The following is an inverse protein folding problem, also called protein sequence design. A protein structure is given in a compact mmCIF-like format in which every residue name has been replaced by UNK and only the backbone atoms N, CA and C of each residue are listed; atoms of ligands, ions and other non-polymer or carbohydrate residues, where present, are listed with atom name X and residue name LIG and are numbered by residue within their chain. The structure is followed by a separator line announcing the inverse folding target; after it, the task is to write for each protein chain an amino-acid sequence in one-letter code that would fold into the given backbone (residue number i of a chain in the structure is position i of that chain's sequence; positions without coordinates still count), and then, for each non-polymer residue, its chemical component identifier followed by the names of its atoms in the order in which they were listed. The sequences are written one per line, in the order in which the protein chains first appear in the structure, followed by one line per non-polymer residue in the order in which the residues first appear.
data_IF_735173404134
#
_entry.id   IF_735173404134
#
_cell.length_a   1.000
_cell.length_b   1.000
_cell.length_c   1.000
_cell.angle_alpha   90.00
_cell.angle_beta   90.00
_cell.angle_gamma   90.00
#
_symmetry.space_group_name_H-M   'P 1'
#
loop_
_entity.id
_entity.type
_entity.pdbx_description
1 polymer ?
#
# COMPACT_ATOMS: atom_id res chain seq x y z
N UNK A 1 15.00 4.67 17.65
CA UNK A 1 15.35 3.45 16.57
C UNK A 1 14.56 3.82 15.36
N UNK A 2 15.15 3.75 14.19
CA UNK A 2 14.74 3.29 13.06
C UNK A 2 14.65 1.74 12.13
N UNK A 3 13.15 1.82 11.58
CA UNK A 3 12.93 -0.04 10.93
C UNK A 3 12.49 0.31 9.69
N UNK A 4 13.05 0.06 8.61
CA UNK A 4 14.13 -1.29 8.93
C UNK A 4 15.41 -0.06 8.97
N UNK A 5 16.89 -0.68 9.25
CA UNK A 5 18.25 -0.19 9.66
C UNK A 5 18.58 0.19 8.41
N UNK A 6 18.60 1.38 7.72
CA UNK A 6 19.35 1.43 6.19
C UNK A 6 19.99 2.84 6.58
N UNK A 7 21.59 2.79 5.46
CA UNK A 7 22.25 4.06 5.23
C UNK A 7 21.34 4.61 4.16
N UNK A 8 20.29 4.53 3.87
CA UNK A 8 19.43 5.09 2.89
C UNK A 8 18.31 6.68 3.59
N UNK A 9 18.62 6.45 4.87
CA UNK A 9 18.49 7.61 5.22
C UNK A 9 19.24 8.10 6.79
N UNK A 10 19.46 9.74 6.94
CA UNK A 10 19.81 9.78 8.09
C UNK A 10 19.10 10.45 9.41
N UNK A 11 19.72 10.28 10.23
CA UNK A 11 19.03 11.16 11.20
C UNK A 11 19.42 12.15 12.22
N UNK A 12 19.23 13.45 12.23
CA UNK A 12 19.52 14.11 12.94
C UNK A 12 18.27 14.49 13.84
N UNK A 13 18.76 14.29 15.29
CA UNK A 13 18.08 14.23 16.60
C UNK A 13 18.73 15.31 17.53
N UNK A 14 17.87 16.24 17.60
CA UNK A 14 18.07 17.25 19.10
C UNK A 14 17.00 17.02 19.95
N UNK A 15 16.44 16.02 19.73
CA UNK A 15 14.74 15.54 21.07
C UNK A 15 15.93 15.65 22.44
N UNK A 16 15.43 16.39 23.40
CA UNK A 16 15.54 16.42 24.76
C UNK A 16 14.50 15.20 25.28
N UNK A 17 14.81 14.70 26.47
CA UNK A 17 13.85 14.14 27.80
C UNK A 17 13.52 15.30 28.51
N UNK A 18 12.25 14.59 29.18
CA UNK A 18 11.83 15.43 30.15
C UNK A 18 11.87 17.00 30.53
N UNK A 19 12.09 17.76 29.13
CA UNK A 19 12.41 19.17 29.02
C UNK A 19 11.11 20.06 28.63
N UNK A 20 9.88 20.80 29.02
CA UNK A 20 9.10 21.11 28.83
C UNK A 20 8.92 22.73 27.91
N UNK A 21 10.56 23.17 28.12
CA UNK A 21 10.87 24.06 27.68
C UNK A 21 11.26 24.05 25.84
N UNK A 22 11.69 22.46 25.15
CA UNK A 22 12.29 22.33 24.26
C UNK A 22 11.04 22.18 23.08
N UNK A 23 9.41 22.45 23.59
CA UNK A 23 8.69 22.55 23.07
C UNK A 23 7.97 21.09 22.39
N UNK A 24 6.50 20.72 21.95
CA UNK A 24 6.21 19.31 21.44
C UNK A 24 7.10 19.17 20.72
N UNK A 25 6.99 17.58 20.76
CA UNK A 25 8.00 16.60 20.17
C UNK A 25 7.92 16.58 18.29
N UNK A 26 8.35 16.52 17.78
CA UNK A 26 8.60 16.80 16.06
C UNK A 26 9.49 15.21 15.72
N UNK A 27 8.81 14.96 14.48
CA UNK A 27 9.57 14.07 13.98
C UNK A 27 9.39 14.23 12.33
N UNK A 28 10.27 14.80 11.70
CA UNK A 28 9.73 15.26 10.59
C UNK A 28 11.08 14.75 9.36
N UNK A 29 10.56 14.95 8.35
CA UNK A 29 11.23 14.76 6.85
C UNK A 29 10.79 15.89 6.05
N UNK A 30 12.01 16.51 5.41
CA UNK A 30 11.54 17.62 4.67
C UNK A 30 11.51 17.12 3.30
N UNK A 31 9.95 16.76 2.80
CA UNK A 31 9.56 15.97 1.50
C UNK A 31 9.85 17.16 0.29
N UNK A 32 10.01 18.41 0.94
CA UNK A 32 10.07 19.50 -0.63
C UNK A 32 11.10 19.37 -1.46
N UNK A 33 12.23 18.82 -0.42
CA UNK A 33 13.55 18.73 -1.15
C UNK A 33 14.41 17.38 -1.56
N UNK A 34 13.24 16.63 -1.69
CA UNK A 34 13.35 14.71 -2.25
C UNK A 34 14.60 14.22 -1.23
N UNK A 35 15.05 14.60 0.08
CA UNK A 35 15.93 14.37 0.39
C UNK A 35 14.91 13.23 1.83
N UNK A 36 16.12 12.37 2.30
CA UNK A 36 15.88 11.49 3.29
C UNK A 36 16.28 11.90 4.77
N UNK A 37 16.53 13.33 4.85
CA UNK A 37 17.17 13.24 6.46
C UNK A 37 15.77 13.84 7.26
N UNK A 38 15.86 12.84 8.44
CA UNK A 38 14.76 13.00 9.23
C UNK A 38 15.29 13.33 10.33
N UNK A 39 14.54 14.57 10.96
CA UNK A 39 14.85 15.50 11.35
C UNK A 39 13.77 15.34 13.37
N UNK A 40 14.25 15.24 13.90
CA UNK A 40 13.74 14.97 15.66
C UNK A 40 14.17 15.90 16.62
N UNK A 41 13.43 17.08 16.98
CA UNK A 41 13.16 17.37 18.13
C UNK A 41 12.17 18.08 18.95
N UNK A 42 12.78 19.03 20.07
CA UNK A 42 11.33 19.07 20.90
C UNK A 42 11.40 17.83 21.98
N UNK A 43 10.34 17.95 22.90
CA UNK A 43 10.63 17.06 24.13
C UNK A 43 10.00 15.96 24.45
N UNK A 44 10.75 14.66 24.33
CA UNK A 44 10.30 13.67 24.54
C UNK A 44 10.04 12.70 26.02
N UNK A 45 8.22 13.10 26.45
CA UNK A 45 8.05 12.77 27.62
C UNK A 45 7.50 11.26 27.98
N UNK A 46 7.31 10.38 26.74
CA UNK A 46 7.27 9.02 26.73
C UNK A 46 7.34 8.44 25.20
N UNK A 47 7.64 6.65 25.59
CA UNK A 47 8.02 6.20 23.99
C UNK A 47 6.88 7.10 22.75
N UNK A 48 7.66 7.08 21.86
CA UNK A 48 6.73 7.76 20.43
C UNK A 48 7.14 6.73 19.23
N UNK A 49 6.40 6.35 18.88
CA UNK A 49 6.48 5.59 17.20
C UNK A 49 5.83 6.82 16.18
N UNK A 50 6.62 6.92 15.11
CA UNK A 50 6.36 7.69 13.74
C UNK A 50 6.39 6.66 12.79
N UNK A 51 5.66 6.75 11.69
CA UNK A 51 5.39 6.40 10.57
C UNK A 51 5.73 7.50 9.67
N UNK A 52 7.00 7.32 8.72
CA UNK A 52 7.36 8.39 8.06
C UNK A 52 7.56 8.09 6.47
N UNK A 53 7.11 8.96 5.27
CA UNK A 53 7.01 8.96 4.01
C UNK A 53 8.53 8.74 3.61
N UNK A 54 9.27 8.37 2.74
CA UNK A 54 11.05 7.94 2.04
C UNK A 54 10.39 8.63 0.98
N UNK A 55 11.44 9.25 0.52
CA UNK A 55 11.72 9.65 -1.06
C UNK A 55 12.21 8.65 -1.51
N UNK A 56 11.81 8.00 -2.88
CA UNK A 56 12.25 7.01 -3.76
C UNK A 56 11.69 5.64 -3.05
N UNK A 57 10.99 5.27 -3.02
CA UNK A 57 10.37 4.07 -2.23
C UNK A 57 11.14 3.08 -2.49
N UNK A 58 11.06 3.24 -3.98
CA UNK A 58 11.35 2.20 -4.83
C UNK A 58 12.87 1.36 -4.70
N UNK A 59 13.89 2.64 -4.52
CA UNK A 59 15.25 2.63 -4.55
C UNK A 59 15.36 1.80 -3.16
N UNK A 60 14.56 2.46 -2.17
CA UNK A 60 14.55 2.02 -0.63
C UNK A 60 14.50 0.67 -0.31
N UNK A 61 13.03 0.04 -1.04
CA UNK A 61 12.92 -0.99 -0.98
C UNK A 61 14.35 -2.26 -1.54
N UNK A 62 15.10 -1.54 -2.49
CA UNK A 62 15.80 -2.84 -3.37
C UNK A 62 17.28 -2.26 -2.49
N UNK A 63 17.53 -1.22 -1.98
CA UNK A 63 18.67 -1.45 -0.82
C UNK A 63 18.60 -2.13 0.31
N UNK A 64 17.05 -1.89 1.08
CA UNK A 64 17.03 -2.77 1.92
C UNK A 64 16.69 -4.52 1.64
N UNK A 65 16.19 -4.91 0.16
CA UNK A 65 16.75 -5.97 -0.10
C UNK A 65 17.66 -6.87 0.15
N UNK A 66 18.84 -5.97 -0.63
CA UNK A 66 20.09 -6.15 -0.85
C UNK A 66 20.52 -6.49 0.37
N UNK A 67 20.74 -5.30 1.38
CA UNK A 67 21.38 -4.97 2.63
C UNK A 67 20.85 -6.31 3.67
N UNK A 68 19.45 -7.22 3.24
CA UNK A 68 18.54 -8.14 4.20
C UNK A 68 19.49 -9.24 3.52
N UNK A 69 19.78 -9.17 1.66
CA UNK A 69 20.39 -10.60 1.11
C UNK A 69 21.66 -10.91 1.99
N UNK A 70 22.79 -9.58 1.78
CA UNK A 70 24.06 -9.57 2.62
C UNK A 70 24.25 -10.11 4.12
N UNK A 71 23.05 -9.10 4.58
CA UNK A 71 23.17 -9.78 6.61
C UNK A 71 22.91 -11.21 6.35
N UNK A 72 22.19 -11.90 5.17
CA UNK A 72 21.94 -13.26 5.36
C UNK A 72 23.21 -14.12 4.59
N UNK A 73 24.37 -13.63 4.33
CA UNK A 73 25.52 -14.13 3.93
C UNK A 73 25.61 -14.34 2.39
N UNK A 74 24.46 -13.50 1.54
CA UNK A 74 24.63 -14.03 0.26
C UNK A 74 25.76 -13.22 0.01
N UNK A 75 26.63 -13.26 -1.01
CA UNK A 75 27.62 -12.37 -1.51
C UNK A 75 27.54 -12.03 -3.01
N UNK A 76 27.69 -10.88 -3.12
CA UNK A 76 27.04 -10.25 -4.14
C UNK A 76 28.06 -9.48 -4.80
N UNK A 77 28.78 -9.55 -6.20
CA UNK A 77 29.88 -8.63 -6.41
C UNK A 77 29.08 -7.72 -7.03
N UNK A 78 28.26 -7.67 -7.93
CA UNK A 78 27.46 -6.15 -8.60
C UNK A 78 26.34 -6.43 -8.71
N UNK A 79 25.48 -5.43 -7.82
CA UNK A 79 23.95 -5.14 -7.78
C UNK A 79 23.53 -3.64 -8.81
N UNK A 80 23.18 -4.16 -9.39
CA UNK A 80 22.29 -3.06 -10.32
C UNK A 80 20.58 -3.15 -10.08
N UNK A 81 20.34 -2.22 -10.11
CA UNK A 81 18.43 -2.25 -10.42
C UNK A 81 18.37 -0.84 -11.67
N UNK A 82 17.77 -1.95 -12.31
CA UNK A 82 17.04 -1.54 -13.87
C UNK A 82 15.05 -1.74 -13.74
N UNK A 83 14.78 -1.37 -14.50
CA UNK A 83 13.25 -1.09 -14.92
C UNK A 83 12.98 -2.15 -15.59
N UNK A 84 12.11 -3.28 -15.51
CA UNK A 84 11.74 -4.13 -16.11
C UNK A 84 11.24 -3.67 -17.72
N UNK A 85 12.36 -3.76 -18.92
CA UNK A 85 11.63 -3.14 -20.48
C UNK A 85 10.00 -3.77 -20.66
N UNK A 86 9.84 -3.11 -21.43
CA UNK A 86 8.00 -2.92 -21.49
C UNK A 86 7.85 -4.08 -22.67
N UNK A 87 8.70 -4.20 -23.37
CA UNK A 87 8.35 -5.36 -23.87
C UNK A 87 9.24 -6.65 -23.73
N UNK A 88 9.57 -7.09 -22.57
CA UNK A 88 10.46 -8.14 -22.13
C UNK A 88 9.29 -9.37 -21.99
N UNK A 89 9.39 -9.89 -23.21
CA UNK A 89 9.59 -11.17 -22.96
C UNK A 89 10.68 -12.11 -23.19
N UNK A 90 10.13 -12.07 -21.52
CA UNK A 90 11.06 -13.12 -20.64
C UNK A 90 10.42 -14.67 -21.14
N UNK A 91 11.22 -15.01 -21.85
CA UNK A 91 10.40 -16.34 -22.34
C UNK A 91 10.27 -17.42 -21.56
N UNK A 92 11.26 -17.50 -20.90
CA UNK A 92 11.65 -18.38 -19.80
C UNK A 92 11.82 -17.47 -18.55
N UNK A 93 11.37 -17.57 -17.55
CA UNK A 93 11.66 -17.10 -16.05
C UNK A 93 11.07 -18.62 -15.06
N UNK A 94 12.38 -19.07 -14.31
CA UNK A 94 11.82 -20.26 -13.13
C UNK A 94 12.17 -19.14 -12.23
N UNK A 95 10.49 -19.61 -11.61
CA UNK A 95 10.40 -18.41 -10.00
C UNK A 95 11.11 -19.59 -9.14
N UNK A 96 11.92 -18.23 -8.23
CA UNK A 96 12.96 -18.96 -7.29
C UNK A 96 12.03 -19.33 -6.10
N UNK A 97 10.93 -18.70 -6.22
CA UNK A 97 9.68 -18.23 -4.76
C UNK A 97 8.77 -18.07 -5.08
N UNK A 98 7.60 -18.53 -4.53
CA UNK A 98 6.54 -17.05 -4.54
C UNK A 98 5.58 -16.92 -3.18
N UNK A 99 5.56 -15.97 -3.09
CA UNK A 99 5.09 -15.81 -1.72
C UNK A 99 3.76 -15.61 -1.92
N UNK A 100 2.88 -16.03 -1.24
CA UNK A 100 1.28 -16.29 -1.21
C UNK A 100 0.59 -15.41 -0.21
N UNK A 101 -0.58 -14.43 0.10
CA UNK A 101 -0.98 -14.35 0.81
C UNK A 101 -2.56 -14.75 0.92
N UNK A 102 -3.22 -14.89 2.28
CA UNK A 102 -4.65 -14.94 1.79
C UNK A 102 -5.73 -14.08 1.84
N UNK A 103 -6.39 -13.57 0.72
CA UNK A 103 -6.96 -12.84 0.64
C UNK A 103 -7.73 -12.12 1.69
N UNK A 104 -7.84 -13.16 2.49
CA UNK A 104 -8.66 -12.26 3.91
C UNK A 104 -7.84 -11.71 4.74
N UNK A 105 -6.51 -12.17 4.77
CA UNK A 105 -5.20 -11.68 6.01
C UNK A 105 -5.01 -9.80 5.18
N UNK A 106 -5.32 -9.74 4.14
CA UNK A 106 -5.09 -8.35 2.88
C UNK A 106 -6.46 -7.56 3.20
N UNK A 107 -7.64 -8.40 3.30
CA UNK A 107 -8.88 -7.40 3.81
C UNK A 107 -8.56 -7.00 5.25
N UNK A 108 -8.65 -8.08 6.13
CA UNK A 108 -8.51 -7.28 7.45
C UNK A 108 -7.34 -6.50 7.72
N UNK A 109 -5.98 -6.48 6.73
CA UNK A 109 -4.66 -5.21 6.81
C UNK A 109 -5.65 -3.78 6.27
N UNK A 110 -6.07 -4.00 4.91
CA UNK A 110 -7.17 -2.90 4.57
C UNK A 110 -7.75 -2.13 5.26
N UNK A 111 -8.85 -2.96 6.12
CA UNK A 111 -10.06 -1.95 6.37
C UNK A 111 -9.71 -2.33 8.15
N UNK A 112 -9.23 -2.57 8.81
CA UNK A 112 -8.91 -2.55 10.37
C UNK A 112 -7.91 -1.01 10.13
N UNK A 113 -7.19 -1.28 9.96
CA UNK A 113 -5.58 -0.45 9.91
C UNK A 113 -5.39 1.01 8.52
N UNK A 114 -7.13 1.01 7.71
CA UNK A 114 -7.05 2.01 6.70
C UNK A 114 -5.54 1.82 5.90
N UNK A 115 -5.49 0.46 5.27
CA UNK A 115 -3.96 0.62 4.63
C UNK A 115 -4.62 1.12 3.24
N UNK A 116 -4.25 2.10 2.23
CA UNK A 116 -4.40 2.67 1.79
C UNK A 116 -4.05 1.85 0.11
N UNK A 117 -2.35 1.15 0.18
CA UNK A 117 -1.35 0.27 -0.16
C UNK A 117 -2.21 -0.91 -0.19
N UNK A 118 -2.40 -1.51 0.38
CA UNK A 118 -3.24 -2.77 -0.45
C UNK A 118 -5.22 -2.80 -0.61
N UNK A 119 -5.66 -1.60 -0.23
CA UNK A 119 -6.86 -1.11 -1.33
C UNK A 119 -6.49 -0.70 -2.71
N UNK A 120 -4.86 0.03 -2.99
CA UNK A 120 -5.01 0.34 -4.83
C UNK A 120 -4.41 -1.21 -5.10
N UNK A 121 -3.91 -2.30 -4.66
CA UNK A 121 -3.11 -3.54 -4.70
C UNK A 121 -4.48 -4.31 -4.89
N UNK A 122 -5.48 -4.14 -4.25
CA UNK A 122 -6.47 -4.91 -4.33
C UNK A 122 -7.35 -4.49 -5.66
N UNK A 123 -7.42 -3.06 -6.04
CA UNK A 123 -8.06 -2.48 -6.57
C UNK A 123 -7.46 -3.04 -8.73
N UNK A 124 -6.13 -3.00 -8.44
CA UNK A 124 -5.12 -3.73 -9.50
C UNK A 124 -5.40 -5.02 -9.80
N UNK A 125 -5.84 -5.72 -8.90
CA UNK A 125 -6.05 -7.47 -9.13
C UNK A 125 -7.24 -7.43 -9.32
N UNK A 126 -7.86 -6.20 -9.09
CA UNK A 126 -9.61 -6.77 -9.41
C UNK A 126 -9.26 -6.49 -11.56
N UNK A 127 -9.31 -5.38 -11.95
CA UNK A 127 -8.70 -4.59 -12.95
C UNK A 127 -7.84 -6.18 -13.59
N UNK A 128 -6.70 -6.66 -13.11
CA UNK A 128 -5.75 -7.86 -13.77
C UNK A 128 -6.78 -8.95 -14.22
N UNK A 129 -7.60 -9.20 -13.44
CA UNK A 129 -8.59 -10.47 -13.22
C UNK A 129 -9.48 -10.18 -14.48
N UNK A 130 -10.09 -8.91 -14.71
CA UNK A 130 -11.04 -8.36 -15.15
C UNK A 130 -11.20 -8.48 -16.96
N UNK A 131 -9.37 -7.73 -16.73
CA UNK A 131 -9.44 -7.03 -18.13
C UNK A 131 -7.96 -8.60 -18.78
N UNK A 132 -7.95 -9.65 -17.99
CA UNK A 132 -7.38 -10.92 -18.19
C UNK A 132 -5.85 -11.02 -18.92
N UNK A 133 -4.89 -9.39 -18.28
CA UNK A 133 -3.64 -9.13 -18.76
C UNK A 133 -3.14 -8.68 -17.37
N UNK A 134 -1.92 -8.68 -17.29
CA UNK A 134 -1.14 -8.56 -17.00
C UNK A 134 -0.55 -7.42 -16.08
N UNK A 135 -0.65 -5.98 -17.47
CA UNK A 135 -0.43 -4.62 -16.88
C UNK A 135 -2.14 -3.61 -17.56
N UNK A 136 -2.47 -3.29 -16.05
CA UNK A 136 -3.51 -2.61 -15.92
C UNK A 136 -3.71 -1.14 -15.41
N UNK A 137 -4.29 -0.15 -15.89
CA UNK A 137 -4.24 1.27 -15.38
C UNK A 137 -5.50 1.32 -14.53
N UNK A 138 -5.96 2.89 -14.06
CA UNK A 138 -6.64 2.41 -13.38
C UNK A 138 -8.16 2.53 -14.25
N UNK A 139 -8.63 2.75 -15.26
CA UNK A 139 -9.52 2.50 -15.88
C UNK A 139 -9.88 1.37 -15.87
N UNK A 140 -8.88 0.79 -15.96
CA UNK A 140 -8.91 -1.20 -15.99
C UNK A 140 -9.81 -1.83 -14.58
N UNK A 141 -9.79 -1.17 -13.65
CA UNK A 141 -10.20 -0.83 -11.99
C UNK A 141 -11.61 -0.54 -11.87
N UNK A 142 -11.48 0.78 -12.74
CA UNK A 142 -12.50 1.39 -12.84
C UNK A 142 -14.02 0.48 -13.60
N UNK A 143 -13.67 -0.07 -14.70
CA UNK A 143 -13.91 -1.15 -15.66
C UNK A 143 -14.60 -2.27 -15.00
N UNK A 144 -13.59 -2.95 -14.09
CA UNK A 144 -13.90 -3.75 -13.39
C UNK A 144 -14.95 -4.06 -11.96
N UNK A 145 -15.00 -2.57 -11.34
CA UNK A 145 -15.83 -2.25 -10.60
C UNK A 145 -17.19 -2.10 -11.02
N UNK A 146 -16.97 -1.69 -12.45
CA UNK A 146 -18.32 -1.06 -13.17
C UNK A 146 -19.37 -2.37 -13.69
N UNK A 147 -18.30 -3.12 -14.01
CA UNK A 147 -19.36 -4.49 -14.38
C UNK A 147 -19.48 -5.19 -13.39
N UNK A 148 -18.71 -5.35 -12.29
CA UNK A 148 -19.53 -5.74 -11.05
C UNK A 148 -20.76 -5.51 -10.36
N UNK A 149 -20.88 -3.84 -10.84
CA UNK A 149 -21.88 -3.00 -10.22
C UNK A 149 -22.92 -3.44 -10.88
N UNK A 150 -22.74 -3.65 -12.29
CA UNK A 150 -24.19 -4.12 -13.18
C UNK A 150 -24.28 -5.00 -12.87
N UNK A 151 -23.34 -6.31 -13.06
CA UNK A 151 -23.70 -7.33 -13.34
C UNK A 151 -24.19 -8.45 -11.65
N UNK A 152 -23.48 -8.32 -10.78
CA UNK A 152 -23.96 -8.86 -9.40
C UNK A 152 -24.99 -8.02 -8.44
N UNK A 153 -25.02 -6.10 -8.97
CA UNK A 153 -25.90 -5.71 -7.80
C UNK A 153 -26.96 -5.02 -8.35
N UNK A 154 -27.11 -5.26 -10.01
CA UNK A 154 -28.01 -4.68 -10.79
C UNK A 154 -28.58 -3.51 -11.05
N UNK A 155 -27.16 -2.66 -10.46
CA UNK A 155 -27.18 -1.20 -10.29
C UNK A 155 -26.51 -0.38 -11.94
N UNK A 156 -27.28 1.03 -12.16
CA UNK A 156 -26.59 1.15 -13.09
C UNK A 156 -25.50 2.20 -12.64
N UNK A 157 -24.20 1.98 -13.19
CA UNK A 157 -23.04 2.05 -13.05
C UNK A 157 -22.41 3.54 -13.40
N UNK A 158 -23.31 4.04 -13.88
CA UNK A 158 -22.91 5.43 -14.43
C UNK A 158 -23.55 6.62 -13.90
N UNK A 159 -24.64 6.11 -12.51
CA UNK A 159 -24.63 7.04 -11.35
C UNK A 159 -23.43 6.94 -10.22
N UNK A 160 -21.96 5.91 -10.31
CA UNK A 160 -21.33 6.08 -9.50
C UNK A 160 -19.94 6.72 -10.53
N UNK A 161 -18.90 6.64 -9.76
CA UNK A 161 -17.48 6.86 -10.07
C UNK A 161 -16.93 6.32 -9.26
N UNK A 162 -15.56 5.07 -9.58
CA UNK A 162 -15.17 4.55 -8.29
C UNK A 162 -13.66 4.76 -9.27
N UNK A 163 -12.59 5.51 -9.22
CA UNK A 163 -11.12 6.06 -9.85
C UNK A 163 -9.78 5.53 -8.78
N UNK A 164 -10.21 4.84 -7.97
CA UNK A 164 -9.08 4.48 -7.27
C UNK A 164 -9.79 3.37 -5.88
N UNK A 165 -8.91 2.34 -6.04
CA UNK A 165 -9.10 1.63 -4.24
C UNK A 165 -8.80 1.85 -3.02
N UNK A 166 -8.27 3.29 -2.77
CA UNK A 166 -8.01 3.61 -1.39
C UNK A 166 -9.13 4.74 -1.11
N UNK A 167 -10.39 5.45 -2.05
CA UNK A 167 -11.06 6.16 -1.89
C UNK A 167 -10.63 7.34 -1.38
N UNK A 168 -9.05 7.68 -1.68
CA UNK A 168 -8.42 9.23 -2.02
C UNK A 168 -8.82 10.14 -2.75
N UNK A 169 -8.75 9.54 -4.02
CA UNK A 169 -9.39 10.95 -5.09
C UNK A 169 -10.92 11.31 -4.92
N UNK A 170 -11.06 12.58 -5.18
CA UNK A 170 -11.69 13.84 -5.03
C UNK A 170 -12.58 13.33 -6.12
N UNK A 171 -12.27 12.26 -6.94
CA UNK A 171 -13.39 12.16 -8.22
C UNK A 171 -14.18 11.10 -7.75
N UNK A 172 -13.81 10.26 -6.71
CA UNK A 172 -14.85 9.24 -6.08
C UNK A 172 -15.83 10.06 -5.77
N UNK A 173 -17.62 8.91 -5.94
CA UNK A 173 -18.47 9.51 -5.60
C UNK A 173 -20.08 8.07 -5.93
N UNK A 174 -19.93 7.61 -4.25
CA UNK A 174 -20.71 6.53 -4.52
C UNK A 174 -22.51 7.17 -3.92
N UNK A 175 -23.45 6.37 -3.96
CA UNK A 175 -24.49 6.46 -3.14
C UNK A 175 -24.43 5.07 -1.79
N UNK A 176 -25.09 6.03 -0.97
CA UNK A 176 -26.32 5.29 -0.10
C UNK A 176 -26.13 3.82 -0.42
N UNK A 177 -27.39 3.89 -1.46
CA UNK A 177 -27.97 2.71 -2.22
C UNK A 177 -26.53 1.52 -2.49
N UNK A 178 -25.45 2.20 -3.10
CA UNK A 178 -24.31 1.02 -3.40
C UNK A 178 -23.75 0.42 -2.39
N UNK A 179 -23.63 0.95 -1.54
CA UNK A 179 -22.89 0.60 -0.21
C UNK A 179 -23.88 -0.29 0.05
N UNK A 180 -24.92 -0.15 0.06
CA UNK A 180 -26.24 -1.19 1.17
C UNK A 180 -26.18 -2.80 0.21
N UNK A 181 -26.28 -2.44 -1.44
CA UNK A 181 -26.40 -3.49 -2.34
C UNK A 181 -25.19 -4.32 -2.05
N UNK A 182 -24.30 -3.49 -2.00
CA UNK A 182 -22.19 -4.14 -1.52
C UNK A 182 -22.53 -5.20 -0.39
N UNK A 183 -23.09 -4.40 0.71
CA UNK A 183 -22.78 -5.08 1.82
C UNK A 183 -24.21 -6.36 1.86
N UNK A 184 -25.15 -6.32 1.22
CA UNK A 184 -26.47 -7.19 0.98
C UNK A 184 -25.89 -8.38 0.33
N UNK A 185 -25.12 -7.90 -0.85
CA UNK A 185 -24.58 -9.02 -2.10
C UNK A 185 -23.30 -9.82 -0.62
N UNK A 186 -22.44 -9.13 0.23
CA UNK A 186 -21.43 -9.94 0.68
C UNK A 186 -22.18 -11.00 2.05
N UNK A 187 -23.65 -10.28 2.73
CA UNK A 187 -24.38 -10.67 3.43
C UNK A 187 -24.31 -12.22 2.88
N UNK A 188 -25.32 -12.12 1.60
CA UNK A 188 -25.73 -13.45 1.22
C UNK A 188 -25.13 -14.57 0.35
N UNK A 189 -23.43 -14.22 0.54
CA UNK A 189 -22.83 -14.62 -0.29
C UNK A 189 -21.96 -15.82 1.22
N UNK A 190 -21.90 -16.76 1.34
CA UNK A 190 -21.65 -17.70 2.21
C UNK A 190 -20.22 -17.60 2.59
N UNK A 191 -19.03 -17.72 1.15
CA UNK A 191 -17.99 -17.51 1.15
C UNK A 191 -17.03 -16.39 1.25
N UNK A 192 -17.74 -15.14 1.15
CA UNK A 192 -17.62 -13.70 1.44
C UNK A 192 -17.81 -13.14 2.74
N UNK A 193 -18.84 -13.74 3.17
CA UNK A 193 -19.23 -13.26 4.31
C UNK A 193 -18.55 -13.07 5.96
N UNK A 194 -18.07 -14.45 5.96
CA UNK A 194 -16.86 -14.25 7.17
C UNK A 194 -15.82 -13.65 7.18
N UNK A 195 -14.97 -14.19 6.40
CA UNK A 195 -13.62 -13.31 5.85
C UNK A 195 -14.03 -11.22 5.86
N UNK A 196 -15.34 -11.08 5.31
CA UNK A 196 -15.91 -9.92 5.07
C UNK A 196 -16.20 -9.09 6.87
N UNK A 197 -16.96 -9.62 7.09
CA UNK A 197 -17.17 -10.13 8.73
C UNK A 197 -15.95 -9.19 9.54
N UNK A 198 -15.30 -10.05 9.74
CA UNK A 198 -13.63 -10.00 10.19
C UNK A 198 -13.03 -8.96 9.89
N UNK A 199 -12.77 -8.51 8.79
CA UNK A 199 -12.59 -7.92 7.97
C UNK A 199 -12.80 -5.97 8.45
N UNK A 200 -14.50 -5.79 9.18
CA UNK A 200 -15.18 -4.78 9.38
C UNK A 200 -14.12 -4.19 10.59
N UNK A 201 -13.86 -2.69 10.75
CA UNK A 201 -13.21 -1.86 11.94
C UNK A 201 -13.72 -2.15 13.17
#
# INVERSE_FOLDING_TARGET
VCVPASDYYQVDNDGVSNNPQAGRLQITRNWLHHGNLIHISGNVTKETTRTLSIYNSKEFFFQTFVNRLKSKGVEMEHVAFADCPENDSLTVVTPLFTLERPIGEVLKQMMKESDNLCAESMFYHMAMNHAQRKRVGDNDGSDAINHFIKEKLGLNPDYYNIVDGSGVSLYNYISPRLLLENLKYAYHHAEIVQPFYEALP
#
